data_IF_431829617627
#
_entry.id   IF_431829617627
#
_cell.length_a   1.000
_cell.length_b   1.000
_cell.length_c   1.000
_cell.angle_alpha   90.00
_cell.angle_beta   90.00
_cell.angle_gamma   90.00
#
_symmetry.space_group_name_H-M   'P 1'
#
loop_
_entity.id
_entity.type
_entity.pdbx_description
1 polymer ?
#
# COMPACT_ATOMS: atom_id res chain seq x y z
N UNK A 1 15.14 24.90 -23.15
CA UNK A 1 15.36 24.92 -21.94
C UNK A 1 15.71 23.47 -21.54
N UNK A 2 17.33 23.61 -21.20
CA UNK A 2 17.61 22.16 -20.72
C UNK A 2 16.76 21.63 -19.54
N UNK A 3 16.93 20.17 -18.85
CA UNK A 3 16.34 19.57 -17.70
C UNK A 3 16.00 20.58 -16.90
N UNK A 4 17.30 20.58 -16.31
CA UNK A 4 17.87 21.34 -15.36
C UNK A 4 17.35 22.37 -15.35
N UNK A 5 17.35 23.29 -15.89
CA UNK A 5 16.74 24.40 -16.05
C UNK A 5 15.12 24.73 -15.86
N UNK A 6 14.54 23.83 -16.02
CA UNK A 6 12.82 23.53 -16.02
C UNK A 6 13.05 22.95 -14.56
N UNK A 7 13.59 22.17 -13.84
CA UNK A 7 13.66 21.80 -12.86
C UNK A 7 13.85 22.40 -11.78
N UNK A 8 15.30 23.37 -11.73
CA UNK A 8 15.60 24.74 -10.94
C UNK A 8 14.01 25.42 -10.92
N UNK A 9 13.42 25.99 -12.00
CA UNK A 9 12.50 26.83 -11.94
C UNK A 9 11.24 26.37 -11.18
N UNK A 10 10.86 25.02 -11.28
CA UNK A 10 9.79 24.15 -10.48
C UNK A 10 9.79 24.02 -9.19
N UNK A 11 11.57 24.07 -8.86
CA UNK A 11 11.65 24.35 -7.05
C UNK A 11 11.46 25.57 -6.50
N UNK A 12 12.33 26.53 -7.16
CA UNK A 12 11.66 27.97 -6.90
C UNK A 12 10.56 28.59 -6.87
N UNK A 13 9.38 28.17 -7.41
CA UNK A 13 7.85 28.72 -7.93
C UNK A 13 6.95 27.42 -7.15
N UNK A 14 7.70 26.49 -6.26
CA UNK A 14 7.07 25.72 -5.33
C UNK A 14 7.89 26.20 -3.88
N UNK A 15 8.70 27.00 -3.64
CA UNK A 15 8.61 28.17 -2.42
C UNK A 15 8.62 28.87 -2.88
N UNK A 16 8.30 30.09 -3.65
CA UNK A 16 7.03 31.05 -3.75
C UNK A 16 5.69 30.83 -3.32
N UNK A 17 4.99 29.60 -4.02
CA UNK A 17 4.10 29.18 -3.67
C UNK A 17 3.94 28.64 -1.95
N UNK A 18 4.97 27.99 -1.98
CA UNK A 18 4.74 27.45 -0.44
C UNK A 18 4.71 28.93 0.84
N UNK A 19 5.97 29.78 0.05
CA UNK A 19 5.70 31.20 1.71
C UNK A 19 4.48 31.67 1.02
N UNK A 20 3.74 31.99 0.08
CA UNK A 20 2.62 32.52 -0.16
C UNK A 20 1.59 32.24 0.19
N UNK A 21 1.47 30.76 0.50
CA UNK A 21 -0.03 30.33 1.33
C UNK A 21 0.74 30.42 2.83
N UNK A 22 1.57 30.80 3.11
CA UNK A 22 1.67 31.29 4.69
C UNK A 22 0.68 32.03 5.29
N UNK A 23 0.20 33.25 4.08
CA UNK A 23 -0.93 33.82 4.29
C UNK A 23 -2.09 33.28 5.14
N UNK A 24 -2.05 32.24 4.89
CA UNK A 24 -3.31 31.38 5.93
C UNK A 24 -3.17 30.46 7.30
N UNK A 25 -1.60 31.76 7.67
CA UNK A 25 -0.98 30.94 8.83
C UNK A 25 -1.86 31.84 10.12
N UNK A 26 -2.53 33.26 9.54
CA UNK A 26 -3.46 33.97 10.37
C UNK A 26 -4.73 33.29 10.69
N UNK A 27 -4.94 31.98 10.04
CA UNK A 27 -6.08 31.14 10.63
C UNK A 27 -5.24 30.20 12.05
N UNK A 28 -5.80 30.44 13.14
CA UNK A 28 -5.40 29.26 14.20
C UNK A 28 -5.27 28.18 14.08
N UNK A 29 -4.51 27.00 14.37
CA UNK A 29 -4.28 25.92 14.26
C UNK A 29 -5.74 25.35 15.43
N UNK A 30 -6.76 24.19 14.45
CA UNK A 30 -7.18 23.57 15.02
C UNK A 30 -6.83 21.92 15.91
N UNK A 31 -6.25 22.43 17.31
CA UNK A 31 -5.83 21.26 17.95
C UNK A 31 -6.54 19.93 18.10
N UNK A 32 -7.46 19.41 17.61
CA UNK A 32 -8.47 18.54 17.66
C UNK A 32 -9.04 18.07 16.22
N UNK A 33 -8.62 18.87 15.08
CA UNK A 33 -8.85 18.12 13.76
C UNK A 33 -7.45 17.30 13.56
N UNK A 34 -8.23 15.91 12.64
CA UNK A 34 -7.66 15.19 11.53
C UNK A 34 -7.90 15.43 10.24
N UNK A 35 -6.68 15.51 9.41
CA UNK A 35 -6.85 15.43 8.16
C UNK A 35 -6.07 14.41 7.23
N UNK A 36 -6.49 13.09 6.86
CA UNK A 36 -6.17 11.90 6.22
C UNK A 36 -6.09 11.84 4.57
N UNK A 37 -5.29 11.33 4.24
CA UNK A 37 -4.91 10.90 2.61
C UNK A 37 -4.48 9.76 2.24
N UNK A 38 -4.94 8.79 1.93
CA UNK A 38 -4.35 7.64 1.62
C UNK A 38 -4.13 7.62 -0.29
N UNK A 39 -3.09 7.59 -1.06
CA UNK A 39 -2.94 7.44 -2.01
C UNK A 39 -3.08 8.34 -2.73
N UNK A 40 -2.93 9.97 -2.30
CA UNK A 40 -3.01 10.90 -2.80
C UNK A 40 -4.41 11.23 -2.97
N UNK A 41 -5.36 10.85 -2.41
CA UNK A 41 -6.72 10.82 -2.14
C UNK A 41 -7.66 10.48 -3.11
N UNK A 42 -6.79 8.93 -3.47
CA UNK A 42 -7.38 8.38 -4.53
C UNK A 42 -8.07 7.17 -3.56
N UNK A 43 -8.45 6.94 -2.48
CA UNK A 43 -8.78 5.80 -1.90
C UNK A 43 -9.25 6.27 -0.44
N UNK A 44 -10.05 5.32 0.32
CA UNK A 44 -10.43 5.20 1.57
C UNK A 44 -9.59 3.87 1.68
N UNK A 45 -8.46 3.88 2.31
CA UNK A 45 -7.59 2.52 2.28
C UNK A 45 -6.36 2.63 3.01
N UNK A 46 -5.61 1.59 3.37
CA UNK A 46 -4.29 1.60 3.72
C UNK A 46 -4.00 2.36 5.05
N UNK A 47 -3.30 2.03 5.88
CA UNK A 47 -2.70 2.67 7.20
C UNK A 47 -3.45 3.60 7.56
N UNK A 48 -3.44 5.22 6.75
CA UNK A 48 -4.56 6.26 7.47
C UNK A 48 -6.03 6.08 7.42
N UNK A 49 -6.62 4.36 6.48
CA UNK A 49 -7.79 4.15 7.03
C UNK A 49 -7.90 3.37 8.65
N UNK A 50 -7.15 2.73 8.84
CA UNK A 50 -6.64 1.93 10.07
C UNK A 50 -6.32 3.17 11.57
N UNK A 51 -6.22 4.05 11.18
CA UNK A 51 -5.37 5.21 11.98
C UNK A 51 -6.74 5.66 12.04
N UNK A 52 -7.68 6.35 11.12
CA UNK A 52 -8.51 6.93 11.57
C UNK A 52 -9.64 6.21 12.16
N UNK A 53 -9.69 4.95 11.74
CA UNK A 53 -11.11 4.45 12.56
C UNK A 53 -11.08 4.03 13.93
N UNK A 54 -9.43 3.51 14.33
CA UNK A 54 -9.32 3.38 15.69
C UNK A 54 -9.27 4.68 16.03
N UNK A 55 -8.87 5.82 16.14
CA UNK A 55 -9.23 7.19 16.40
C UNK A 55 -10.14 7.64 16.88
N UNK A 56 -11.32 6.94 15.96
CA UNK A 56 -12.89 7.42 15.96
C UNK A 56 -13.17 6.22 16.72
N UNK A 57 -13.10 5.36 17.12
CA UNK A 57 -13.46 3.92 18.14
C UNK A 57 -12.98 4.36 19.01
N UNK A 58 -11.64 5.16 19.67
CA UNK A 58 -11.03 4.75 20.93
C UNK A 58 -11.05 5.98 21.55
N UNK A 59 -11.12 7.08 20.98
CA UNK A 59 -11.20 8.81 20.94
C UNK A 59 -11.96 10.13 21.30
N UNK A 60 -12.87 10.18 22.28
CA UNK A 60 -13.85 11.29 22.19
C UNK A 60 -13.33 12.76 21.88
N UNK A 61 -14.43 13.47 21.13
CA UNK A 61 -13.85 14.62 21.00
C UNK A 61 -12.53 15.23 19.90
N UNK A 62 -12.40 14.37 19.37
CA UNK A 62 -11.90 14.30 17.89
C UNK A 62 -12.36 15.00 16.96
N UNK A 63 -11.96 15.61 15.59
CA UNK A 63 -13.08 15.50 14.34
C UNK A 63 -12.01 15.36 13.40
N UNK A 64 -12.23 14.32 12.26
CA UNK A 64 -11.87 13.63 11.28
C UNK A 64 -12.09 14.21 10.04
N UNK A 65 -11.09 14.77 9.43
CA UNK A 65 -11.30 14.94 7.72
C UNK A 65 -10.46 13.72 6.74
N UNK A 66 -11.04 13.89 5.98
CA UNK A 66 -10.82 12.71 4.04
C UNK A 66 -10.76 13.98 3.29
N UNK A 67 -9.36 13.61 2.85
CA UNK A 67 -9.58 14.22 1.09
C UNK A 67 -9.13 13.40 -0.23
N UNK A 68 -10.03 13.23 -0.85
CA UNK A 68 -10.20 12.57 -2.05
C UNK A 68 -10.21 13.63 -3.61
N UNK A 69 -9.82 12.86 -4.63
CA UNK A 69 -9.84 13.40 -5.54
C UNK A 69 -11.40 13.39 -6.11
N UNK A 70 -12.50 12.31 -5.56
CA UNK A 70 -13.77 12.04 -6.31
C UNK A 70 -14.47 12.17 -5.04
N UNK A 71 -15.02 13.01 -4.09
CA UNK A 71 -15.51 12.87 -2.74
C UNK A 71 -16.83 11.90 -3.23
N UNK A 72 -17.68 11.77 -3.99
CA UNK A 72 -18.86 11.04 -3.96
C UNK A 72 -18.74 9.56 -4.01
N UNK A 73 -17.07 9.03 -4.56
CA UNK A 73 -17.41 8.31 -4.17
C UNK A 73 -17.12 7.20 -2.70
N UNK A 74 -17.11 8.68 -2.13
CA UNK A 74 -17.19 7.59 -0.56
C UNK A 74 -17.89 8.83 0.30
N UNK A 75 -19.36 9.62 0.04
CA UNK A 75 -20.62 10.07 0.42
C UNK A 75 -21.06 9.75 2.07
N UNK A 76 -20.63 7.87 1.49
CA UNK A 76 -20.74 6.93 2.74
C UNK A 76 -20.48 7.33 4.49
N UNK A 77 -19.09 7.79 4.01
CA UNK A 77 -18.03 7.61 4.88
C UNK A 77 -18.98 9.32 5.65
N UNK A 78 -19.44 9.84 5.36
CA UNK A 78 -20.44 11.22 5.99
C UNK A 78 -21.53 10.33 7.55
N UNK A 79 -21.96 9.49 6.87
CA UNK A 79 -22.99 8.71 7.85
C UNK A 79 -22.30 8.29 8.96
N UNK A 80 -20.41 7.73 9.07
CA UNK A 80 -20.07 7.12 9.82
C UNK A 80 -19.32 8.56 10.28
N UNK A 81 -19.77 9.61 10.33
CA UNK A 81 -19.55 10.76 11.40
C UNK A 81 -17.61 11.73 10.36
N UNK A 82 -17.43 11.22 9.34
CA UNK A 82 -16.12 11.89 8.60
C UNK A 82 -16.68 12.38 8.18
N UNK A 83 -15.74 13.85 8.16
CA UNK A 83 -15.98 14.66 7.13
C UNK A 83 -15.01 14.75 5.78
N UNK A 84 -15.76 15.18 4.58
CA UNK A 84 -15.43 15.15 3.21
C UNK A 84 -14.59 16.20 2.89
N UNK A 85 -13.74 16.11 2.24
CA UNK A 85 -12.76 17.17 1.40
C UNK A 85 -12.29 17.10 -0.18
N UNK A 86 -13.20 17.83 -1.42
CA UNK A 86 -12.06 17.79 -2.26
C UNK A 86 -10.17 18.36 -2.61
N UNK A 87 -9.63 17.28 -2.59
CA UNK A 87 -8.11 17.60 -2.95
C UNK A 87 -7.72 19.07 -3.89
N UNK A 88 -8.53 19.12 -5.11
CA UNK A 88 -8.47 20.18 -5.63
C UNK A 88 -8.88 21.49 -5.31
N UNK A 89 -9.56 21.72 -3.95
CA UNK A 89 -10.29 22.44 -3.57
C UNK A 89 -9.39 23.98 -2.76
N UNK A 90 -9.75 24.59 -3.00
CA UNK A 90 -8.93 25.89 -1.98
C UNK A 90 -9.02 25.80 -0.30
N UNK A 91 -10.22 24.83 -0.14
CA UNK A 91 -10.34 24.70 1.52
C UNK A 91 -9.55 23.41 2.22
N UNK A 92 -9.07 22.63 0.85
CA UNK A 92 -7.67 21.23 1.11
C UNK A 92 -6.97 22.06 1.46
N UNK A 93 -6.22 23.47 0.49
CA UNK A 93 -4.61 23.77 0.71
C UNK A 93 -5.23 24.36 2.45
N UNK A 94 -6.23 25.21 2.38
CA UNK A 94 -6.35 26.07 4.07
C UNK A 94 -6.67 24.53 5.10
N UNK A 95 -6.85 24.19 4.86
CA UNK A 95 -6.86 22.87 5.71
C UNK A 95 -5.70 22.20 6.29
N UNK A 96 -4.87 22.00 5.29
CA UNK A 96 -3.56 21.57 5.56
C UNK A 96 -2.97 21.97 6.36
N UNK A 97 -3.01 23.99 6.03
CA UNK A 97 -2.51 24.67 7.02
C UNK A 97 -2.67 24.79 8.65
N UNK A 98 -3.97 24.42 8.83
CA UNK A 98 -4.60 24.58 10.18
C UNK A 98 -5.26 23.66 10.72
N UNK A 99 -4.73 22.21 10.01
CA UNK A 99 -4.89 21.31 11.14
C UNK A 99 -3.99 20.90 12.14
N UNK A 100 -4.81 20.40 13.10
CA UNK A 100 -3.25 19.71 14.43
C UNK A 100 -2.61 18.76 13.73
N UNK A 101 -3.41 17.69 12.89
CA UNK A 101 -2.59 16.14 12.67
C UNK A 101 -2.77 15.67 11.31
N UNK A 102 -1.78 15.56 10.32
CA UNK A 102 -1.85 15.30 8.62
C UNK A 102 -1.38 14.09 8.76
N UNK A 103 -2.16 12.96 8.40
CA UNK A 103 -1.63 10.81 8.51
C UNK A 103 -2.19 10.97 6.72
N UNK A 104 -0.34 10.61 5.96
CA UNK A 104 -0.73 10.21 5.02
C UNK A 104 0.17 8.90 4.70
N UNK A 105 -0.04 8.27 3.44
CA UNK A 105 0.81 7.33 3.22
C UNK A 105 1.57 7.22 1.80
N UNK A 106 1.60 8.26 1.26
CA UNK A 106 1.92 8.35 -0.29
C UNK A 106 3.08 9.82 0.19
N UNK A 107 2.22 11.07 -0.08
CA UNK A 107 2.75 12.43 0.01
C UNK A 107 1.27 13.47 0.05
N UNK A 108 1.72 14.91 0.69
CA UNK A 108 1.07 15.99 0.44
C UNK A 108 1.47 17.03 -0.48
N UNK A 109 0.85 17.74 -1.32
CA UNK A 109 1.63 18.84 -2.15
C UNK A 109 2.66 19.85 -1.70
N UNK A 110 4.09 19.29 -2.03
CA UNK A 110 4.79 19.59 -1.87
C UNK A 110 5.03 21.65 -1.94
N UNK A 111 4.23 22.27 -2.41
CA UNK A 111 4.06 23.93 -1.93
C UNK A 111 3.23 23.93 -0.57
N UNK A 112 2.51 23.14 -0.51
CA UNK A 112 1.68 23.37 0.89
C UNK A 112 2.78 23.78 2.34
N UNK A 113 2.75 24.73 3.12
CA UNK A 113 3.17 24.84 3.79
C UNK A 113 2.86 24.69 5.48
N UNK A 114 3.50 23.58 6.20
CA UNK A 114 3.25 23.37 7.41
C UNK A 114 4.36 23.40 8.42
N UNK A 115 3.27 24.09 9.83
CA UNK A 115 3.94 24.69 11.23
C UNK A 115 4.37 23.87 12.10
N UNK A 116 5.42 24.53 12.84
CA UNK A 116 6.21 23.82 13.72
C UNK A 116 5.50 22.88 15.10
N UNK A 117 4.01 23.42 15.24
CA UNK A 117 3.31 22.91 15.65
C UNK A 117 2.46 21.44 15.48
N UNK A 118 2.17 21.70 13.98
CA UNK A 118 1.40 20.22 13.44
C UNK A 118 2.30 19.35 13.02
N UNK A 119 1.29 18.13 13.52
CA UNK A 119 2.02 16.95 13.41
C UNK A 119 1.65 16.11 11.85
N UNK A 120 2.90 16.06 11.10
CA UNK A 120 2.79 15.74 9.57
C UNK A 120 3.71 14.46 9.89
N UNK A 121 2.53 12.68 9.94
CA UNK A 121 2.93 11.41 9.83
C UNK A 121 2.83 10.94 8.38
N UNK A 122 3.84 10.48 7.20
CA UNK A 122 3.82 9.75 6.87
C UNK A 122 4.22 8.14 6.86
N UNK A 123 2.91 7.01 6.95
CA UNK A 123 3.18 6.11 7.02
C UNK A 123 3.76 4.90 6.27
N UNK A 124 4.10 5.66 4.72
CA UNK A 124 4.51 5.06 3.52
C UNK A 124 3.49 3.88 3.26
N UNK A 125 4.01 3.26 2.24
CA UNK A 125 2.59 1.79 1.43
C UNK A 125 3.55 1.01 1.35
N UNK A 126 4.52 0.51 1.28
CA UNK A 126 5.58 -0.55 1.29
C UNK A 126 6.10 -1.09 2.69
N UNK A 127 5.36 -1.89 3.25
CA UNK A 127 5.80 -2.53 4.36
C UNK A 127 7.12 -3.98 3.85
N UNK A 128 7.01 -4.24 2.92
CA UNK A 128 8.00 -5.27 2.10
C UNK A 128 8.91 -5.05 0.80
N UNK A 129 9.40 -4.30 0.53
CA UNK A 129 9.73 -3.42 -0.84
C UNK A 129 10.78 -4.59 -1.48
N UNK A 130 10.11 -4.82 -2.53
CA UNK A 130 11.04 -5.79 -3.22
C UNK A 130 11.75 -4.54 -4.18
N UNK A 131 10.95 -3.83 -5.18
CA UNK A 131 11.67 -2.58 -6.16
C UNK A 131 12.13 -1.99 -5.46
N UNK A 132 13.35 -1.38 -6.05
CA UNK A 132 14.01 0.16 -5.72
C UNK A 132 13.07 1.03 -5.86
N UNK A 133 13.11 2.37 -4.85
CA UNK A 133 12.45 3.52 -4.78
C UNK A 133 12.99 4.53 -4.94
N UNK A 134 12.84 5.83 -5.65
CA UNK A 134 13.95 7.09 -5.54
C UNK A 134 15.08 7.46 -5.98
N UNK A 135 15.75 7.45 -5.01
CA UNK A 135 17.65 7.51 -5.13
C UNK A 135 18.50 6.38 -5.72
N UNK A 136 17.32 5.34 -5.01
CA UNK A 136 17.91 3.88 -6.06
C UNK A 136 17.88 3.46 -7.03
N UNK A 137 16.33 4.04 -7.80
CA UNK A 137 15.82 3.09 -9.08
C UNK A 137 17.37 3.55 -9.86
N UNK A 138 17.06 2.90 -11.03
CA UNK A 138 17.58 2.37 -12.40
C UNK A 138 17.52 3.66 -13.03
N UNK A 139 16.30 4.25 -13.25
CA UNK A 139 15.95 5.56 -13.58
C UNK A 139 15.43 6.36 -13.10
N UNK A 140 16.32 6.89 -12.17
CA UNK A 140 15.37 7.67 -11.11
C UNK A 140 14.99 9.39 -11.82
N UNK A 141 13.23 9.43 -11.48
CA UNK A 141 12.82 11.12 -12.69
C UNK A 141 13.80 12.03 -11.31
N UNK A 142 14.52 12.77 -12.32
CA UNK A 142 15.21 13.74 -11.63
C UNK A 142 14.11 14.56 -10.83
N UNK A 143 13.06 14.78 -10.82
CA UNK A 143 12.02 15.33 -10.41
C UNK A 143 11.81 14.87 -8.82
N UNK A 144 11.62 13.21 -8.94
CA UNK A 144 11.41 12.14 -7.16
C UNK A 144 13.03 12.99 -6.62
N UNK A 145 14.01 13.03 -6.66
CA UNK A 145 14.81 13.19 -6.36
C UNK A 145 14.66 15.25 -6.02
N UNK A 146 14.21 15.82 -6.58
CA UNK A 146 13.97 17.30 -5.74
C UNK A 146 13.33 17.15 -4.57
N UNK A 147 11.90 16.51 -5.58
CA UNK A 147 10.67 15.95 -4.32
C UNK A 147 11.40 15.91 -2.68
N UNK A 148 11.87 14.95 -2.51
CA UNK A 148 11.78 14.09 -1.29
C UNK A 148 13.15 15.12 -0.80
N UNK A 149 13.86 16.38 -1.19
CA UNK A 149 14.43 17.27 -0.61
C UNK A 149 13.62 18.19 0.17
N UNK A 150 12.61 18.36 -1.20
CA UNK A 150 11.34 19.33 -0.90
C UNK A 150 10.14 18.98 0.38
N UNK A 151 10.46 17.66 0.75
CA UNK A 151 9.29 17.23 1.51
C UNK A 151 10.22 16.44 3.10
N UNK A 152 11.15 15.31 3.12
CA UNK A 152 11.56 14.97 3.63
C UNK A 152 11.63 15.94 5.14
N UNK A 153 12.42 17.12 5.33
CA UNK A 153 12.29 18.55 6.29
C UNK A 153 10.98 18.76 6.80
N UNK A 154 10.05 18.34 6.58
CA UNK A 154 8.08 18.90 6.83
C UNK A 154 8.00 17.61 7.71
N UNK A 155 7.99 16.43 7.33
CA UNK A 155 7.70 15.17 7.90
C UNK A 155 7.83 15.01 9.13
N UNK A 156 6.91 14.93 10.57
CA UNK A 156 7.41 15.00 11.90
C UNK A 156 8.13 13.76 12.31
N UNK A 157 7.32 12.35 11.49
CA UNK A 157 8.07 11.21 11.51
C UNK A 157 7.64 10.14 10.29
N UNK A 158 8.09 9.67 9.96
CA UNK A 158 7.66 8.36 9.12
C UNK A 158 7.49 7.10 9.84
N UNK A 159 6.26 5.97 9.77
CA UNK A 159 5.98 4.81 10.23
C UNK A 159 7.54 3.75 9.40
N UNK A 160 7.77 2.79 10.03
CA UNK A 160 8.82 2.09 9.69
C UNK A 160 8.34 0.72 9.79
N UNK A 161 7.92 -0.07 8.98
CA UNK A 161 7.31 -2.03 9.03
C UNK A 161 8.60 -2.60 9.39
N UNK A 162 10.29 -2.05 9.38
CA UNK A 162 11.01 -3.05 9.39
C UNK A 162 12.58 -2.63 9.48
N UNK A 163 13.45 -2.99 10.20
CA UNK A 163 15.00 -2.26 9.96
C UNK A 163 15.39 -2.26 8.46
N UNK A 164 14.88 -3.33 7.63
CA UNK A 164 15.62 -2.82 6.17
C UNK A 164 14.17 -1.61 5.44
N UNK A 165 13.32 -1.38 5.91
CA UNK A 165 12.80 0.10 5.39
C UNK A 165 13.29 0.90 6.22
N UNK A 166 13.48 1.21 6.95
CA UNK A 166 13.93 2.28 7.48
C UNK A 166 15.74 2.71 7.33
N UNK A 167 16.22 1.53 6.97
CA UNK A 167 17.98 1.58 6.64
C UNK A 167 17.79 2.00 4.90
N UNK A 168 17.31 0.55 4.35
CA UNK A 168 17.11 0.75 2.84
C UNK A 168 16.52 1.74 1.96
N UNK A 169 15.12 1.94 2.71
CA UNK A 169 14.05 2.65 1.82
C UNK A 169 14.14 3.77 2.41
N UNK A 170 14.14 4.42 3.76
CA UNK A 170 13.90 5.54 4.41
C UNK A 170 15.15 6.71 4.39
N UNK A 171 16.22 5.69 4.81
CA UNK A 171 17.66 6.29 4.20
C UNK A 171 17.90 6.29 3.30
N UNK A 172 19.02 5.25 2.97
CA UNK A 172 19.10 5.32 1.26
C UNK A 172 18.45 5.60 0.49
N UNK A 173 16.98 5.27 0.23
CA UNK A 173 16.46 5.69 -1.18
C UNK A 173 15.86 7.32 -1.05
N UNK A 174 15.38 6.93 0.19
CA UNK A 174 14.45 8.51 0.38
C UNK A 174 15.77 9.72 0.78
N UNK A 175 16.41 9.23 1.53
CA UNK A 175 17.39 10.63 2.12
C UNK A 175 16.19 11.04 3.30
N UNK A 176 16.16 10.01 3.82
CA UNK A 176 15.18 10.74 5.29
C UNK A 176 15.93 10.49 6.53
N UNK A 177 15.82 11.30 7.20
CA UNK A 177 17.04 11.24 8.57
C UNK A 177 16.51 11.97 9.13
N UNK A 178 15.05 12.10 9.78
CA UNK A 178 14.27 12.49 10.67
C UNK A 178 13.51 11.29 11.34
N UNK A 179 12.52 11.62 12.01
CA UNK A 179 12.18 10.48 13.31
C UNK A 179 12.01 9.58 12.25
N UNK A 180 12.25 7.99 12.25
CA UNK A 180 11.28 7.17 12.41
C UNK A 180 10.87 6.12 13.36
N UNK A 181 9.80 5.75 13.42
CA UNK A 181 8.51 4.80 13.96
C UNK A 181 8.81 3.60 13.94
N UNK A 182 9.63 2.48 14.54
CA UNK A 182 9.74 1.29 14.26
C UNK A 182 8.31 0.51 15.16
N UNK A 183 6.91 0.60 14.28
CA UNK A 183 6.04 0.04 14.94
C UNK A 183 5.15 -0.46 13.67
N UNK A 184 5.69 -1.21 12.97
CA UNK A 184 4.66 -1.70 11.50
C UNK A 184 4.15 -0.76 11.19
N UNK A 185 3.09 -1.61 10.24
CA UNK A 185 2.19 -0.91 9.29
C UNK A 185 0.93 -0.76 10.43
N UNK A 186 0.09 0.00 10.19
CA UNK A 186 -1.36 0.31 11.13
C UNK A 186 -2.34 -0.58 10.09
N UNK A 187 -2.18 -1.20 8.82
CA UNK A 187 -2.86 -1.69 7.82
C UNK A 187 -2.43 -3.05 8.31
N UNK A 188 -1.24 -3.53 8.61
CA UNK A 188 -1.39 -5.06 8.90
C UNK A 188 -1.58 -5.47 10.00
N UNK A 189 -2.38 -4.88 10.98
CA UNK A 189 -2.88 -5.06 12.11
C UNK A 189 -4.05 -6.48 12.43
N UNK A 190 -4.66 -6.35 11.26
CA UNK A 190 -5.58 -6.93 11.09
C UNK A 190 -5.14 -8.21 10.91
N UNK A 191 -3.88 -8.37 10.28
CA UNK A 191 -3.74 -9.86 9.71
C UNK A 191 -3.31 -10.46 10.85
N UNK A 192 -2.76 -9.75 12.36
CA UNK A 192 -2.61 -10.57 13.32
C UNK A 192 -3.91 -10.75 14.34
N UNK A 193 -5.01 -10.46 14.18
CA UNK A 193 -6.18 -10.52 14.57
C UNK A 193 -6.99 -11.78 14.47
N UNK A 194 -8.43 -12.44 14.77
CA UNK A 194 -9.38 -13.23 14.18
C UNK A 194 -9.81 -12.57 13.16
N UNK A 195 -10.23 -13.01 12.29
CA UNK A 195 -10.72 -12.82 10.76
C UNK A 195 -12.31 -13.12 10.13
N UNK A 196 -12.62 -13.80 11.29
CA UNK A 196 -13.77 -14.58 11.03
C UNK A 196 -14.90 -13.82 10.26
N UNK A 197 -14.98 -12.49 11.28
CA UNK A 197 -15.95 -11.37 10.54
C UNK A 197 -14.74 -10.90 9.13
N UNK A 198 -14.09 -10.55 8.65
CA UNK A 198 -14.12 -9.87 7.63
C UNK A 198 -13.52 -11.24 6.39
N UNK A 199 -13.52 -12.32 6.53
CA UNK A 199 -13.88 -13.46 5.98
C UNK A 199 -15.18 -13.66 5.64
N UNK A 200 -16.28 -13.37 6.44
CA UNK A 200 -17.73 -13.53 6.09
C UNK A 200 -18.31 -12.47 5.28
N UNK A 201 -17.55 -10.85 5.61
CA UNK A 201 -17.76 -9.78 5.14
C UNK A 201 -17.18 -9.86 3.57
N UNK A 202 -15.97 -10.34 3.19
CA UNK A 202 -15.73 -11.06 1.74
C UNK A 202 -16.83 -11.88 1.10
N UNK A 203 -16.62 -12.87 0.89
CA UNK A 203 -17.84 -13.90 0.66
C UNK A 203 -19.29 -13.29 0.66
N UNK A 204 -19.85 -12.36 1.60
CA UNK A 204 -21.17 -11.98 1.14
C UNK A 204 -20.69 -11.04 0.18
N UNK A 205 -19.57 -9.86 -0.23
CA UNK A 205 -19.50 -9.05 -1.11
C UNK A 205 -19.29 -9.79 -2.27
N UNK A 206 -18.91 -10.65 -2.75
CA UNK A 206 -18.86 -11.27 -3.67
C UNK A 206 -19.66 -12.08 -4.05
N UNK A 207 -21.00 -12.67 -2.85
CA UNK A 207 -21.53 -13.81 -3.32
C UNK A 207 -21.44 -14.89 -3.52
N UNK A 208 -20.41 -15.25 -2.69
CA UNK A 208 -19.46 -16.29 -2.58
C UNK A 208 -20.51 -17.61 -1.15
N UNK A 209 -20.60 -18.70 -2.00
CA UNK A 209 -21.37 -19.59 -1.10
C UNK A 209 -19.84 -20.22 0.04
N UNK A 210 -20.21 -19.61 1.08
CA UNK A 210 -18.94 -20.17 2.48
C UNK A 210 -19.17 -21.58 2.68
N UNK A 211 -18.43 -22.54 2.66
CA UNK A 211 -17.77 -24.16 3.28
C UNK A 211 -16.60 -24.27 4.08
N UNK A 212 -16.75 -25.51 4.79
CA UNK A 212 -15.53 -25.62 5.62
C UNK A 212 -14.51 -26.01 3.94
N UNK A 213 -14.66 -26.41 3.22
CA UNK A 213 -14.22 -26.67 1.88
C UNK A 213 -13.84 -25.90 1.19
N UNK A 214 -14.69 -24.46 1.26
CA UNK A 214 -14.40 -23.11 0.02
C UNK A 214 -13.45 -22.42 0.67
N UNK A 215 -12.45 -22.55 -0.41
CA UNK A 215 -11.10 -21.38 -0.25
C UNK A 215 -10.98 -20.73 -1.54
N UNK A 216 -10.33 -19.06 -1.05
CA UNK A 216 -9.98 -17.76 -2.29
C UNK A 216 -8.49 -18.12 -2.55
N UNK A 217 -8.99 -18.16 -3.71
CA UNK A 217 -7.09 -17.18 -4.23
C UNK A 217 -7.59 -16.28 -4.39
N UNK A 218 -6.21 -15.28 -4.43
CA UNK A 218 -6.25 -13.96 -4.60
C UNK A 218 -4.70 -13.81 -5.85
N UNK A 219 -5.17 -13.16 -6.84
CA UNK A 219 -4.36 -12.94 -8.13
C UNK A 219 -4.01 -11.54 -8.39
N UNK A 220 -3.21 -11.04 -7.40
CA UNK A 220 -2.49 -9.28 -7.66
C UNK A 220 -1.57 -9.14 -8.37
N UNK A 221 -1.52 -8.77 -9.56
CA UNK A 221 -0.46 -8.90 -10.44
C UNK A 221 -0.38 -7.15 -10.36
N UNK A 222 1.06 -6.95 -10.56
CA UNK A 222 1.63 -5.94 -11.11
C UNK A 222 1.31 -5.05 -12.12
N UNK A 223 0.97 -3.72 -12.49
CA UNK A 223 1.27 -2.71 -13.88
C UNK A 223 2.27 -3.26 -14.11
N UNK A 224 2.74 -2.95 -15.66
CA UNK A 224 3.71 -2.67 -16.77
C UNK A 224 3.32 -1.24 -16.83
N UNK A 225 4.71 -0.26 -17.30
CA UNK A 225 4.34 1.04 -17.92
C UNK A 225 4.30 1.99 -16.68
N UNK A 226 3.84 3.09 -17.07
CA UNK A 226 3.80 3.90 -15.94
C UNK A 226 2.54 4.22 -15.12
N UNK A 227 2.92 5.04 -14.28
CA UNK A 227 1.47 5.31 -13.51
C UNK A 227 -0.16 5.77 -14.12
N UNK A 228 -0.21 5.96 -15.17
CA UNK A 228 -1.13 6.88 -16.21
C UNK A 228 -1.10 5.75 -16.98
N UNK A 229 -0.42 5.22 -17.28
CA UNK A 229 -0.28 4.21 -18.79
C UNK A 229 -0.14 2.87 -18.30
N UNK A 230 -0.45 2.33 -17.44
CA UNK A 230 -0.67 0.42 -17.15
C UNK A 230 -1.50 -0.36 -17.73
N UNK A 231 -0.37 -1.22 -17.97
CA UNK A 231 -0.86 -2.11 -18.96
C UNK A 231 -0.90 -2.97 -18.07
N UNK A 232 -1.63 -4.64 -18.41
CA UNK A 232 -1.54 -5.98 -17.82
C UNK A 232 -0.26 -6.84 -18.87
N UNK A 233 0.10 -8.03 -18.58
CA UNK A 233 0.46 -8.97 -19.16
C UNK A 233 -0.23 -9.10 -20.74
N UNK A 234 0.20 -9.06 -22.02
CA UNK A 234 -0.13 -9.92 -23.19
C UNK A 234 -1.21 -11.04 -23.09
N UNK A 235 -1.90 -11.46 -23.54
CA UNK A 235 -2.88 -12.24 -23.41
C UNK A 235 -2.37 -13.74 -23.25
N UNK A 236 -0.97 -13.98 -24.16
CA UNK A 236 0.06 -15.53 -24.16
C UNK A 236 0.53 -15.67 -23.24
N UNK A 237 0.87 -14.61 -21.92
CA UNK A 237 1.82 -14.90 -20.99
C UNK A 237 0.83 -14.90 -19.72
N UNK A 238 -0.33 -14.54 -19.85
CA UNK A 238 -1.22 -14.78 -18.62
C UNK A 238 -1.35 -15.99 -18.59
N UNK A 239 -1.50 -15.72 -17.02
CA UNK A 239 -1.65 -16.59 -15.48
C UNK A 239 -3.00 -17.53 -16.42
N UNK A 240 -2.92 -19.16 -16.69
CA UNK A 240 -3.44 -20.12 -17.01
C UNK A 240 -5.07 -20.35 -15.64
N UNK A 241 -5.96 -19.32 -15.70
CA UNK A 241 -6.70 -19.54 -14.09
C UNK A 241 -7.47 -21.06 -14.38
N UNK A 242 -8.05 -21.06 -15.72
CA UNK A 242 -8.72 -22.05 -15.86
C UNK A 242 -7.99 -23.50 -15.50
N UNK A 243 -6.84 -23.43 -15.87
CA UNK A 243 -6.48 -24.67 -16.21
C UNK A 243 -5.79 -24.91 -14.70
N UNK A 244 -5.02 -23.63 -13.72
CA UNK A 244 -4.96 -23.81 -12.70
C UNK A 244 -6.28 -24.37 -11.51
N UNK A 245 -7.32 -23.46 -11.95
CA UNK A 245 -8.39 -24.17 -11.12
C UNK A 245 -8.67 -25.81 -11.26
N UNK A 246 -8.43 -26.41 -12.61
CA UNK A 246 -8.74 -27.51 -12.88
C UNK A 246 -7.80 -28.58 -12.14
N UNK A 247 -6.43 -28.10 -11.80
CA UNK A 247 -5.22 -29.03 -11.65
C UNK A 247 -5.65 -28.87 -9.60
N UNK A 248 -6.14 -27.76 -9.18
CA UNK A 248 -6.59 -27.77 -7.54
C UNK A 248 -7.48 -28.27 -7.40
N UNK A 249 -8.32 -28.77 -8.28
CA UNK A 249 -9.78 -29.76 -8.07
C UNK A 249 -9.67 -31.15 -8.48
N UNK A 250 -8.40 -31.37 -8.98
CA UNK A 250 -7.89 -32.89 -9.06
C UNK A 250 -6.96 -33.18 -7.32
N UNK A 251 -5.91 -32.38 -7.49
CA UNK A 251 -4.45 -32.46 -6.02
C UNK A 251 -5.66 -32.29 -4.97
N UNK A 252 -6.53 -31.48 -4.55
CA UNK A 252 -7.23 -31.31 -3.60
C UNK A 252 -9.15 -31.37 -3.95
N UNK A 253 -9.74 -31.76 -2.15
CA UNK A 253 -11.32 -31.73 -2.13
C UNK A 253 -11.86 -30.71 -1.92
N UNK A 254 -10.75 -29.15 -2.31
CA UNK A 254 -11.42 -28.34 -1.37
C UNK A 254 -12.11 -27.40 -3.29
N UNK A 255 -12.72 -26.46 -2.85
CA UNK A 255 -14.03 -25.71 -4.07
C UNK A 255 -13.10 -24.35 -4.06
N UNK A 256 -12.25 -23.64 -5.28
CA UNK A 256 -11.91 -22.82 -5.15
C UNK A 256 -12.48 -21.42 -6.22
N UNK A 257 -12.54 -20.32 -5.36
CA UNK A 257 -12.98 -19.15 -6.10
C UNK A 257 -11.19 -18.36 -6.17
N UNK A 258 -11.46 -17.53 -7.20
CA UNK A 258 -10.43 -17.03 -7.86
C UNK A 258 -10.80 -15.26 -8.49
N UNK A 259 -10.10 -14.68 -7.39
CA UNK A 259 -10.46 -13.16 -7.13
C UNK A 259 -9.10 -12.67 -8.15
N UNK A 260 -9.52 -11.77 -8.88
CA UNK A 260 -8.63 -11.31 -9.75
C UNK A 260 -8.71 -9.95 -9.14
N UNK A 261 -7.59 -9.17 -9.09
CA UNK A 261 -7.35 -7.41 -8.48
C UNK A 261 -6.16 -7.17 -9.24
N UNK A 262 -6.75 -6.50 -10.10
CA UNK A 262 -5.87 -5.47 -10.93
C UNK A 262 -5.19 -4.07 -10.13
N UNK A 263 -4.29 -3.63 -10.66
CA UNK A 263 -3.77 -2.41 -10.11
C UNK A 263 -5.38 -1.34 -10.94
N UNK A 264 -5.47 -0.33 -10.44
CA UNK A 264 -6.56 0.74 -10.46
C UNK A 264 -6.25 1.48 -11.37
N UNK A 265 -4.48 1.24 -12.17
CA UNK A 265 -4.29 1.87 -13.27
C UNK A 265 -4.58 1.46 -14.71
N UNK A 266 -4.67 -0.01 -14.19
CA UNK A 266 -4.98 -1.21 -15.43
C UNK A 266 -6.35 -1.65 -16.13
N UNK A 267 -6.03 -1.26 -17.08
CA UNK A 267 -7.70 -2.42 -17.34
C UNK A 267 -7.85 -3.31 -17.39
N UNK A 268 -9.44 -4.15 -17.00
CA UNK A 268 -9.36 -5.60 -16.45
C UNK A 268 -9.32 -6.59 -17.81
N UNK A 269 -7.98 -7.02 -18.17
CA UNK A 269 -7.87 -7.75 -19.44
C UNK A 269 -7.18 -9.18 -19.09
N UNK A 270 -8.54 -10.13 -18.30
CA UNK A 270 -7.74 -11.16 -17.67
C UNK A 270 -8.91 -12.49 -18.58
N UNK A 271 -8.00 -12.99 -19.60
CA UNK A 271 -8.39 -14.27 -19.87
C UNK A 271 -8.91 -15.69 -19.41
N UNK A 272 -10.50 -15.20 -18.56
CA UNK A 272 -10.91 -16.31 -17.72
C UNK A 272 -12.51 -15.94 -17.54
N UNK A 273 -13.26 -17.38 -17.69
CA UNK A 273 -14.45 -16.62 -17.17
C UNK A 273 -15.19 -17.44 -16.08
N UNK A 274 -13.85 -17.72 -15.26
CA UNK A 274 -13.98 -18.64 -13.61
C UNK A 274 -13.42 -17.45 -12.66
N UNK A 275 -12.89 -16.33 -13.59
CA UNK A 275 -12.34 -15.34 -12.19
C UNK A 275 -13.30 -14.40 -12.34
N UNK A 276 -13.13 -13.97 -10.82
CA UNK A 276 -14.08 -12.60 -10.45
C UNK A 276 -13.50 -11.58 -10.40
N UNK A 277 -13.76 -10.52 -10.77
CA UNK A 277 -13.04 -9.16 -10.43
C UNK A 277 -13.42 -8.19 -9.62
N UNK A 278 -11.93 -8.08 -8.70
CA UNK A 278 -11.87 -8.01 -7.06
C UNK A 278 -11.39 -6.39 -7.38
N UNK A 279 -11.24 -6.00 -8.34
CA UNK A 279 -9.93 -4.89 -8.54
C UNK A 279 -11.07 -3.53 -7.34
N UNK A 280 -12.16 -3.68 -7.50
CA UNK A 280 -12.88 -2.24 -6.99
C UNK A 280 -13.16 -2.58 -5.18
N UNK A 281 -12.49 -3.69 -4.83
CA UNK A 281 -12.88 -3.73 -3.10
C UNK A 281 -12.45 -2.89 -2.41
N UNK A 282 -12.61 -2.24 -1.28
CA UNK A 282 -12.17 -1.14 -0.90
C UNK A 282 -10.62 -1.45 -0.45
N UNK A 283 -10.55 -2.54 0.33
CA UNK A 283 -9.43 -2.73 0.98
C UNK A 283 -8.79 -4.07 0.90
N UNK A 284 -7.28 -3.70 0.79
CA UNK A 284 -6.24 -5.20 0.30
C UNK A 284 -6.61 -6.21 1.40
N UNK A 285 -6.45 -5.72 2.42
CA UNK A 285 -5.74 -6.39 3.82
C UNK A 285 -6.98 -7.50 4.16
N UNK A 286 -8.28 -6.72 3.65
CA UNK A 286 -9.47 -7.83 4.28
C UNK A 286 -9.53 -9.11 2.62
N UNK A 287 -9.14 -8.18 2.09
CA UNK A 287 -8.68 -9.20 0.70
C UNK A 287 -7.72 -10.58 1.30
N UNK A 288 -7.03 -10.25 1.55
CA UNK A 288 -5.90 -10.91 2.50
C UNK A 288 -6.41 -11.73 3.30
N UNK A 289 -7.02 -11.40 4.55
CA UNK A 289 -7.13 -12.09 5.31
C UNK A 289 -8.54 -12.83 5.19
N UNK A 290 -8.97 -13.01 4.12
CA UNK A 290 -10.15 -13.61 3.12
C UNK A 290 -9.62 -14.86 2.35
N UNK A 291 -8.52 -14.44 1.64
CA UNK A 291 -7.72 -15.53 1.11
C UNK A 291 -6.70 -16.49 1.62
N UNK A 292 -6.78 -17.83 0.94
CA UNK A 292 -6.04 -18.83 1.36
C UNK A 292 -4.87 -18.73 0.18
N UNK A 293 -4.93 -18.25 -0.74
CA UNK A 293 -4.01 -18.36 -1.59
C UNK A 293 -3.55 -17.03 -1.95
N UNK A 294 -2.58 -16.05 -1.83
CA UNK A 294 -1.74 -15.16 -2.98
C UNK A 294 -0.74 -15.72 -4.18
N UNK A 295 -1.49 -15.64 -5.33
CA UNK A 295 -0.57 -15.37 -6.63
C UNK A 295 -0.11 -13.43 -6.92
N UNK A 296 0.69 -13.59 -7.16
CA UNK A 296 1.36 -12.01 -7.52
C UNK A 296 2.90 -12.29 -8.49
N UNK A 297 3.10 -11.17 -8.48
CA UNK A 297 4.54 -11.12 -9.32
C UNK A 297 5.46 -10.34 -8.42
N UNK A 298 5.44 -8.54 -8.64
CA UNK A 298 6.56 -7.96 -7.95
C UNK A 298 5.74 -7.39 -6.39
N UNK A 299 4.63 -7.37 -6.38
CA UNK A 299 4.00 -6.52 -5.46
C UNK A 299 4.54 -6.64 -4.08
N UNK A 300 4.82 -5.72 -3.09
CA UNK A 300 4.96 -5.80 -1.76
C UNK A 300 3.99 -6.27 -1.06
N UNK A 301 2.43 -6.69 -1.59
CA UNK A 301 1.80 -7.60 -0.95
C UNK A 301 1.87 -9.02 -0.41
N UNK A 302 3.06 -9.78 -1.19
CA UNK A 302 3.79 -10.95 -1.25
C UNK A 302 4.28 -11.19 0.47
N UNK A 303 4.80 -9.88 0.88
CA UNK A 303 5.04 -9.98 2.16
C UNK A 303 4.04 -9.77 3.29
N UNK A 304 3.03 -8.46 3.14
CA UNK A 304 1.81 -8.55 3.94
C UNK A 304 1.62 -10.09 4.10
N UNK A 305 0.86 -10.76 2.98
CA UNK A 305 0.63 -11.88 3.20
C UNK A 305 1.46 -13.44 3.90
N UNK A 306 2.65 -13.06 3.86
CA UNK A 306 3.61 -14.14 4.26
C UNK A 306 3.66 -14.00 5.66
N UNK A 307 3.13 -12.20 6.79
CA UNK A 307 3.07 -12.61 8.02
C UNK A 307 1.84 -13.45 8.83
N UNK A 308 0.75 -13.53 7.58
CA UNK A 308 -0.23 -15.05 7.77
C UNK A 308 0.53 -16.60 7.99
N UNK A 309 1.62 -16.17 7.20
CA UNK A 309 2.57 -18.17 6.94
C UNK A 309 1.36 -18.29 5.55
N UNK A 310 0.73 -17.83 4.98
CA UNK A 310 -0.20 -18.11 4.02
C UNK A 310 0.23 -18.32 3.06
N UNK A 311 0.35 -19.50 1.94
CA UNK A 311 1.00 -19.84 1.02
C UNK A 311 0.76 -18.51 -0.29
N UNK A 312 1.97 -17.68 -0.79
CA UNK A 312 2.38 -16.61 -1.80
C UNK A 312 3.40 -17.53 -2.87
N UNK A 313 2.61 -17.54 -4.51
CA UNK A 313 3.45 -17.96 -5.68
C UNK A 313 3.67 -16.76 -6.47
N UNK A 314 4.89 -16.66 -7.03
CA UNK A 314 5.02 -15.45 -8.15
C UNK A 314 5.41 -16.25 -9.52
N UNK A 315 3.98 -15.48 -9.89
CA UNK A 315 4.24 -15.64 -11.57
C UNK A 315 4.59 -14.66 -12.10
N UNK A 316 6.08 -14.91 -12.64
CA UNK A 316 6.79 -14.04 -13.73
C UNK A 316 7.09 -14.21 -14.80
N UNK A 317 6.23 -14.23 -15.60
CA UNK A 317 6.84 -14.55 -17.08
C UNK A 317 7.99 -13.33 -17.77
N UNK A 318 8.04 -12.05 -17.23
CA UNK A 318 8.36 -10.86 -18.13
C UNK A 318 9.61 -10.69 -16.39
N UNK A 319 10.72 -11.32 -16.08
CA UNK A 319 11.21 -11.10 -14.62
C UNK A 319 12.22 -10.04 -15.26
N UNK A 320 13.22 -10.90 -15.96
CA UNK A 320 14.82 -10.38 -16.55
C UNK A 320 13.96 -8.75 -16.88
N UNK A 321 13.02 -8.44 -17.75
CA UNK A 321 12.47 -7.69 -18.01
C UNK A 321 12.31 -6.14 -17.15
N UNK A 322 11.38 -6.77 -16.13
CA UNK A 322 11.08 -5.67 -15.17
C UNK A 322 12.07 -5.59 -14.02
N UNK A 323 13.19 -6.44 -13.85
CA UNK A 323 14.28 -6.23 -13.30
C UNK A 323 15.07 -5.14 -13.70
N UNK A 324 15.28 -5.63 -15.19
CA UNK A 324 16.20 -4.70 -16.03
C UNK A 324 15.87 -2.74 -15.24
N UNK A 325 14.35 -2.47 -16.13
CA UNK A 325 13.36 -1.49 -16.11
C UNK A 325 13.25 -1.05 -14.69
N UNK A 326 12.86 -1.74 -13.35
CA UNK A 326 12.19 -1.02 -11.97
C UNK A 326 13.53 -1.42 -10.56
N UNK A 327 14.37 -2.00 -10.97
CA UNK A 327 15.59 -2.48 -10.07
C UNK A 327 14.91 -3.20 -8.84
N UNK A 328 15.26 -4.23 -8.11
CA UNK A 328 14.99 -4.73 -6.93
C UNK A 328 16.44 -4.43 -5.99
N UNK A 329 15.93 -4.32 -4.38
CA UNK A 329 16.36 -4.93 -3.46
C UNK A 329 17.77 -5.45 -2.74
N UNK A 330 16.29 -6.57 -3.76
CA UNK A 330 17.28 -8.40 -3.07
C UNK A 330 16.72 -9.17 -4.72
N UNK A 331 17.47 -9.96 -4.45
CA UNK A 331 17.55 -11.46 -5.32
C UNK A 331 16.41 -12.01 -4.77
N UNK A 332 15.36 -11.78 -5.93
CA UNK A 332 13.87 -12.27 -6.07
C UNK A 332 13.90 -13.72 -5.74
N UNK A 333 15.11 -14.72 -6.09
CA UNK A 333 15.21 -15.97 -5.68
C UNK A 333 15.69 -16.35 -4.36
N UNK A 334 16.24 -15.28 -3.83
CA UNK A 334 16.06 -15.76 -2.12
C UNK A 334 15.21 -15.49 -1.18
N UNK A 335 14.29 -15.38 -2.48
CA UNK A 335 12.55 -14.99 -1.27
C UNK A 335 11.98 -16.47 -0.94
N UNK A 336 11.23 -16.80 0.19
CA UNK A 336 10.81 -17.57 -0.05
C UNK A 336 9.85 -18.57 -0.73
N UNK A 337 9.80 -17.53 -1.63
CA UNK A 337 8.29 -17.60 -2.17
C UNK A 337 8.46 -18.39 -3.75
N UNK A 338 7.97 -19.56 -4.27
CA UNK A 338 8.29 -20.05 -4.73
C UNK A 338 7.51 -19.51 -6.74
N UNK A 339 8.68 -19.68 -7.42
CA UNK A 339 8.61 -18.65 -8.61
C UNK A 339 8.56 -19.28 -9.80
N UNK A 340 7.58 -19.24 -10.96
CA UNK A 340 7.98 -19.85 -12.01
C UNK A 340 7.23 -18.75 -13.22
N UNK A 341 7.88 -18.75 -14.61
CA UNK A 341 7.50 -17.67 -15.82
C UNK A 341 6.73 -18.32 -16.55
N UNK A 342 6.58 -19.44 -16.56
CA UNK A 342 5.54 -20.10 -17.60
C UNK A 342 4.28 -20.94 -16.56
N UNK A 343 3.05 -21.18 -17.31
CA UNK A 343 1.93 -21.88 -17.21
C UNK A 343 2.46 -23.65 -16.55
N UNK A 344 3.22 -24.11 -17.02
CA UNK A 344 3.72 -25.45 -16.90
C UNK A 344 4.82 -24.99 -15.85
N UNK A 345 5.46 -24.88 -15.18
CA UNK A 345 6.07 -24.25 -14.36
C UNK A 345 5.54 -24.05 -12.90
N UNK A 346 4.09 -23.38 -13.30
CA UNK A 346 3.48 -22.77 -12.44
C UNK A 346 2.79 -23.98 -11.84
N UNK A 347 2.49 -24.81 -13.05
CA UNK A 347 1.75 -25.79 -12.09
C UNK A 347 2.47 -26.86 -11.78
N UNK A 348 3.67 -26.95 -11.84
CA UNK A 348 4.29 -28.05 -11.10
C UNK A 348 5.24 -27.39 -9.66
N UNK A 349 5.08 -26.06 -9.67
CA UNK A 349 5.69 -25.32 -8.38
C UNK A 349 4.59 -25.73 -7.45
N UNK A 350 3.29 -25.51 -7.80
CA UNK A 350 1.64 -26.10 -6.86
C UNK A 350 1.68 -27.50 -6.71
N UNK A 351 2.25 -28.12 -7.23
CA UNK A 351 1.80 -29.74 -6.98
C UNK A 351 3.24 -30.06 -5.67
N UNK A 352 4.32 -29.08 -6.18
CA UNK A 352 5.70 -29.39 -5.29
C UNK A 352 5.74 -28.89 -4.06
N UNK A 353 4.53 -27.97 -3.54
CA UNK A 353 4.54 -26.73 -2.26
C UNK A 353 4.20 -27.83 -1.37
N UNK A 354 5.83 -27.89 -0.73
CA UNK A 354 5.86 -27.97 0.59
C UNK A 354 5.76 -26.84 1.80
N UNK A 355 4.35 -27.04 2.80
CA UNK A 355 4.39 -26.01 3.58
C UNK A 355 5.10 -25.63 4.43
N UNK A 356 5.73 -27.02 5.34
CA UNK A 356 7.09 -26.75 6.46
C UNK A 356 8.10 -25.96 5.72
N UNK A 357 8.70 -26.42 4.48
CA UNK A 357 9.47 -25.34 4.00
C UNK A 357 9.26 -24.19 3.61
N UNK A 358 8.34 -23.75 3.43
CA UNK A 358 7.82 -22.61 3.18
C UNK A 358 7.69 -21.66 4.43
N UNK A 359 6.88 -22.10 5.48
CA UNK A 359 6.77 -21.50 6.80
C UNK A 359 8.14 -21.41 7.36
N UNK A 360 9.10 -22.22 7.08
CA UNK A 360 10.44 -21.94 7.39
C UNK A 360 11.21 -20.68 6.79
N UNK A 361 10.86 -20.75 5.39
CA UNK A 361 11.63 -19.78 4.60
C UNK A 361 11.02 -18.27 5.09
N UNK A 362 9.70 -18.31 4.94
CA UNK A 362 8.83 -17.15 5.36
C UNK A 362 9.73 -16.45 6.93
N UNK A 363 9.52 -17.70 7.95
CA UNK A 363 10.11 -16.71 9.10
C UNK A 363 11.62 -16.49 8.72
N UNK A 364 12.64 -17.12 8.28
CA UNK A 364 13.68 -16.24 7.75
C UNK A 364 14.09 -15.16 7.03
N UNK A 365 12.58 -15.41 5.79
CA UNK A 365 12.79 -14.13 5.03
C UNK A 365 12.43 -12.52 6.43
N UNK A 366 11.10 -12.60 7.22
CA UNK A 366 10.45 -11.70 8.27
C UNK A 366 11.69 -11.16 8.87
N UNK A 367 12.64 -12.14 9.42
CA UNK A 367 13.74 -12.15 10.35
C UNK A 367 14.65 -11.50 10.01
N UNK A 368 15.03 -11.97 8.89
CA UNK A 368 15.78 -11.01 7.65
C UNK A 368 15.91 -9.49 7.28
N UNK A 369 14.11 -9.19 6.93
CA UNK A 369 13.87 -7.68 7.29
C UNK A 369 13.95 -7.08 8.49
N UNK A 370 14.13 -7.96 9.19
CA UNK A 370 13.87 -6.66 11.03
C UNK A 370 12.62 -6.85 11.59
N UNK A 371 11.58 -7.12 11.18
CA UNK A 371 10.12 -7.12 10.74
C UNK A 371 9.51 -6.17 12.31
N UNK A 372 8.77 -5.29 12.06
CA UNK A 372 8.21 -4.80 13.18
C UNK A 372 6.89 -4.97 13.27
N UNK A 373 6.27 -5.35 12.50
CA UNK A 373 4.76 -5.57 12.31
C UNK A 373 3.80 -6.81 13.45
N UNK A 374 3.28 -6.32 14.11
CA UNK A 374 1.99 -6.22 14.94
C UNK A 374 1.08 -5.68 14.80
N UNK A 375 0.16 -6.76 15.99
CA UNK A 375 -1.43 -6.70 16.15
C UNK A 375 -1.68 -4.97 16.75
N UNK A 376 -0.68 -4.41 17.19
CA UNK A 376 -0.56 -3.41 17.88
C UNK A 376 0.08 -1.83 17.39
N UNK A 377 0.49 -2.09 16.03
CA UNK A 377 0.78 -1.52 14.94
C UNK A 377 0.07 -0.09 15.21
N UNK A 378 -1.15 0.15 14.64
CA UNK A 378 -2.16 0.99 14.33
C UNK A 378 -2.41 1.82 16.05
N UNK A 379 -1.93 0.89 16.91
CA UNK A 379 -2.34 1.28 18.46
C UNK A 379 -1.35 2.30 18.59
N UNK A 380 0.04 1.74 18.71
CA UNK A 380 1.68 2.47 18.60
C UNK A 380 1.85 3.85 17.81
N UNK A 381 0.99 3.57 16.88
CA UNK A 381 1.21 4.97 16.13
C UNK A 381 -0.26 6.27 16.48
N UNK A 382 -0.76 5.79 16.93
CA UNK A 382 -2.03 6.69 17.58
C UNK A 382 -1.38 6.86 18.67
N UNK A 383 -0.98 6.65 19.85
CA UNK A 383 -0.29 6.92 20.94
C UNK A 383 0.72 7.72 20.93
N UNK A 384 1.33 7.89 19.68
CA UNK A 384 2.52 8.83 19.44
C UNK A 384 2.06 9.93 18.42
N UNK A 385 1.18 10.13 17.58
CA UNK A 385 0.43 11.39 17.20
C UNK A 385 0.20 12.12 18.61
N UNK A 386 -1.29 11.50 19.74
CA UNK A 386 -1.73 11.87 20.56
C UNK A 386 -0.44 12.50 21.60
N UNK A 387 0.76 11.84 21.54
CA UNK A 387 1.52 12.10 22.71
C UNK A 387 2.49 13.62 21.76
N UNK A 388 2.36 14.00 21.02
CA UNK A 388 2.99 15.46 20.57
C UNK A 388 2.02 16.33 20.69
N UNK A 389 2.81 17.15 21.43
CA UNK A 389 2.26 18.54 22.17
C UNK A 389 2.33 19.64 21.48
#
# INVERSE_FOLDING_TARGET
MSSQIKLLFKYYVTLLIRNLLKIFWIIPIKNKEFLFLSFDGKQYSDSPKYISEYLQENVDGLEFTWAFNEIGKYDYLLNRGFKLIDRKSLLFIITCTNVKYIVTNNYIPSYIPIRKSQILLNTWHGGSPLKTVGFMESNPDPYNVFYYKLQNDRYTAFLSSSVFVTEGVLMDSFHYYGQVLPYGMPRNSILFTDHEDVINKVYNYFNLSRSPNSKIIIYAPTFRGSADEGFFLPQEQQLDIDGLLDILEEIAEDHYYFLFRAHHAMADSISSNKAIIATDYPDMQELLCAADILITDYSSCMGDMALMKKPVFLYTPDLEDYISSRGFYWDIYSLPFPIAKTNSSFFDVIKAFDVSEYEAGVQAYLDRLGSYESADSTQKAVEWILNQK
#
